data_IF_430883210906
#
_entry.id   IF_430883210906
#
_cell.length_a   1.000
_cell.length_b   1.000
_cell.length_c   1.000
_cell.angle_alpha   90.00
_cell.angle_beta   90.00
_cell.angle_gamma   90.00
#
_symmetry.space_group_name_H-M   'P 1'
#
loop_
_entity.id
_entity.type
_entity.pdbx_description
1 polymer ?
#
# COMPACT_ATOMS: atom_id res chain seq x y z
N UNK A 1 59.75 -57.79 -3.09
CA UNK A 1 59.29 -57.15 -3.90
C UNK A 1 58.29 -56.19 -3.72
N UNK A 2 58.32 -54.73 -3.73
CA UNK A 2 57.37 -53.61 -3.28
C UNK A 2 56.98 -53.03 -2.06
N UNK A 3 57.87 -52.46 -1.43
CA UNK A 3 57.54 -51.27 -0.58
C UNK A 3 56.68 -50.30 -0.66
N UNK A 4 55.78 -50.03 0.48
CA UNK A 4 55.34 -48.76 0.83
C UNK A 4 54.98 -48.20 2.25
N UNK A 5 56.34 -47.11 2.08
CA UNK A 5 56.75 -46.51 3.51
C UNK A 5 55.04 -45.69 3.51
N UNK A 6 54.52 -45.40 5.20
CA UNK A 6 55.62 -43.80 5.67
C UNK A 6 54.41 -44.27 7.35
N UNK A 7 54.97 -44.56 8.21
CA UNK A 7 54.98 -43.65 9.40
C UNK A 7 54.33 -42.83 9.86
N UNK A 8 54.22 -42.36 11.17
CA UNK A 8 54.41 -43.09 12.48
C UNK A 8 54.09 -41.77 13.61
N UNK A 9 53.61 -42.30 14.48
CA UNK A 9 53.32 -41.39 15.84
C UNK A 9 52.78 -40.09 15.92
N UNK A 10 52.35 -39.41 16.81
CA UNK A 10 52.76 -39.59 18.38
C UNK A 10 51.56 -39.25 19.26
N UNK A 11 51.73 -39.62 20.42
CA UNK A 11 51.83 -39.79 21.75
C UNK A 11 51.60 -39.16 22.49
N UNK A 12 50.45 -38.64 23.52
CA UNK A 12 50.22 -38.53 24.66
C UNK A 12 49.36 -37.32 24.26
N UNK A 13 48.37 -37.14 25.04
CA UNK A 13 48.06 -36.53 26.55
C UNK A 13 47.05 -37.08 27.30
N UNK A 14 47.38 -37.52 28.47
CA UNK A 14 46.15 -37.65 29.15
C UNK A 14 45.51 -36.82 30.22
N UNK A 15 44.49 -37.03 30.67
CA UNK A 15 43.66 -36.45 31.49
C UNK A 15 43.85 -35.41 32.19
N UNK A 16 42.51 -34.20 32.15
CA UNK A 16 41.83 -33.82 33.34
C UNK A 16 40.49 -33.72 32.85
N UNK A 17 39.56 -34.53 33.63
CA UNK A 17 38.30 -34.54 34.12
C UNK A 17 37.68 -33.12 35.17
N UNK A 18 36.60 -32.79 35.32
CA UNK A 18 36.37 -31.95 36.29
C UNK A 18 36.42 -30.77 36.56
N UNK A 19 36.45 -29.17 35.73
CA UNK A 19 35.12 -28.42 35.95
C UNK A 19 35.17 -27.45 34.67
N UNK A 20 33.88 -28.17 34.40
CA UNK A 20 33.23 -27.10 33.24
C UNK A 20 31.68 -27.61 32.87
N UNK A 21 31.17 -27.23 34.47
CA UNK A 21 29.52 -27.83 34.60
C UNK A 21 29.08 -26.53 34.99
N UNK A 22 29.09 -25.48 35.41
CA UNK A 22 28.59 -23.93 36.04
C UNK A 22 28.81 -22.77 35.29
N UNK A 23 28.14 -22.68 33.65
CA UNK A 23 28.51 -21.06 33.35
C UNK A 23 27.30 -21.42 31.84
N UNK A 24 26.08 -21.72 32.54
CA UNK A 24 24.43 -21.34 32.27
C UNK A 24 25.07 -19.95 31.66
N UNK A 25 25.57 -19.71 30.37
CA UNK A 25 25.62 -18.21 30.23
C UNK A 25 23.82 -18.19 29.76
N UNK A 26 23.38 -16.78 30.72
CA UNK A 26 22.27 -16.31 30.76
C UNK A 26 22.29 -15.35 29.51
N UNK A 27 21.99 -16.44 28.47
CA UNK A 27 21.67 -15.54 27.20
C UNK A 27 20.58 -14.42 27.43
N UNK A 28 20.60 -12.76 27.56
CA UNK A 28 19.33 -11.75 27.41
C UNK A 28 18.69 -12.77 26.50
N UNK A 29 17.48 -12.85 26.36
CA UNK A 29 16.76 -13.09 25.51
C UNK A 29 16.20 -11.50 25.30
N UNK A 30 16.45 -11.05 23.78
CA UNK A 30 16.57 -9.79 23.19
C UNK A 30 14.71 -10.30 22.42
N UNK A 31 13.58 -9.76 22.63
CA UNK A 31 12.46 -9.41 22.56
C UNK A 31 13.31 -9.02 21.05
N UNK A 32 13.01 -9.73 20.35
CA UNK A 32 12.97 -9.49 18.35
C UNK A 32 11.81 -8.79 18.75
N UNK A 33 11.74 -7.64 18.57
CA UNK A 33 10.59 -6.49 18.79
C UNK A 33 10.29 -6.86 17.13
N UNK A 34 9.22 -7.54 17.11
CA UNK A 34 8.23 -8.19 15.63
C UNK A 34 7.44 -6.89 15.57
N UNK A 35 7.96 -6.41 14.02
CA UNK A 35 7.65 -5.12 13.62
C UNK A 35 5.56 -5.38 13.61
N UNK A 36 5.24 -4.45 14.11
CA UNK A 36 3.70 -4.48 14.30
C UNK A 36 3.48 -4.49 12.61
N UNK A 37 2.14 -5.53 12.14
CA UNK A 37 2.11 -5.54 10.69
C UNK A 37 1.39 -4.39 10.28
N UNK A 38 1.90 -4.22 8.91
CA UNK A 38 1.10 -3.20 7.93
C UNK A 38 -0.17 -2.92 8.49
N UNK A 39 -0.49 -1.53 8.72
CA UNK A 39 -2.19 -1.63 8.63
C UNK A 39 -2.97 -2.28 7.54
N UNK A 40 -4.28 -3.18 7.84
CA UNK A 40 -4.85 -3.45 6.77
C UNK A 40 -5.85 -2.32 6.51
N UNK A 41 -6.61 -2.95 4.98
CA UNK A 41 -7.75 -1.62 5.15
C UNK A 41 -7.27 -0.74 3.82
N UNK A 42 -8.22 0.24 3.15
CA UNK A 42 -8.15 1.08 2.38
C UNK A 42 -8.80 2.27 3.04
N UNK A 43 -8.28 3.44 2.00
CA UNK A 43 -8.69 4.78 2.05
C UNK A 43 -9.13 5.42 0.93
N UNK A 44 -10.17 5.89 0.43
CA UNK A 44 -10.56 6.76 -0.70
C UNK A 44 -11.05 8.08 -0.68
N UNK A 45 -10.29 8.88 -1.26
CA UNK A 45 -11.38 10.36 -1.42
C UNK A 45 -12.55 9.79 -2.13
N UNK A 46 -13.83 10.58 -1.77
CA UNK A 46 -14.74 10.49 -2.33
C UNK A 46 -15.72 11.72 -2.63
N UNK A 47 -16.78 11.91 -3.50
CA UNK A 47 -17.75 13.29 -2.92
C UNK A 47 -18.63 12.51 -1.30
N UNK A 48 -19.32 13.64 -1.53
CA UNK A 48 -20.17 13.53 -0.23
C UNK A 48 -21.40 12.64 -0.38
N UNK A 49 -21.96 11.52 -1.04
CA UNK A 49 -22.66 10.50 -1.35
C UNK A 49 -21.60 9.83 -1.06
N UNK A 50 -20.09 8.91 -1.21
CA UNK A 50 -19.56 8.29 -0.82
C UNK A 50 -19.52 7.72 -2.84
N UNK A 51 -19.74 8.65 -3.92
CA UNK A 51 -19.50 8.27 -4.85
C UNK A 51 -18.32 7.98 -5.43
N UNK A 52 -17.90 6.86 -6.69
CA UNK A 52 -17.34 7.07 -7.29
C UNK A 52 -16.96 8.37 -7.85
N UNK A 53 -15.98 9.22 -8.29
CA UNK A 53 -15.52 10.66 -8.62
C UNK A 53 -14.68 10.34 -9.57
N UNK A 54 -14.68 10.93 -11.07
CA UNK A 54 -14.34 10.39 -12.29
C UNK A 54 -12.56 10.77 -12.06
N UNK A 55 -12.06 9.92 -12.09
CA UNK A 55 -10.05 9.99 -11.91
C UNK A 55 -9.83 10.55 -10.16
N UNK A 56 -11.08 10.67 -9.33
CA UNK A 56 -10.71 11.01 -7.97
C UNK A 56 -10.20 12.77 -8.14
N UNK A 57 -10.65 13.30 -9.16
CA UNK A 57 -10.74 14.89 -9.50
C UNK A 57 -12.43 15.57 -9.09
N UNK A 58 -11.78 16.60 -8.13
CA UNK A 58 -13.11 17.07 -7.63
C UNK A 58 -12.83 18.67 -8.10
N UNK A 59 -14.32 19.33 -7.85
CA UNK A 59 -14.42 20.65 -8.79
C UNK A 59 -14.04 21.51 -7.58
N UNK A 60 -14.51 21.06 -5.96
CA UNK A 60 -14.18 22.24 -4.82
C UNK A 60 -13.71 21.75 -3.95
N UNK A 61 -12.83 22.24 -2.64
CA UNK A 61 -12.17 21.59 -1.52
C UNK A 61 -12.91 21.53 -0.70
N UNK A 62 -14.06 22.09 -0.63
CA UNK A 62 -15.36 22.31 0.90
C UNK A 62 -16.45 21.88 0.32
N UNK A 63 -17.75 22.04 1.08
CA UNK A 63 -19.21 22.04 0.92
C UNK A 63 -19.23 20.48 -0.07
N UNK A 64 -20.74 21.17 -0.47
CA UNK A 64 -21.32 20.07 -1.07
C UNK A 64 -20.92 19.11 -2.21
N UNK A 65 -20.01 20.21 -2.84
CA UNK A 65 -19.14 19.33 -4.23
C UNK A 65 -17.57 19.10 -3.63
N UNK A 66 -17.09 19.22 -2.36
CA UNK A 66 -15.73 19.22 -1.54
C UNK A 66 -15.59 17.54 -1.79
N UNK A 67 -14.22 17.35 -1.38
CA UNK A 67 -13.68 16.38 -1.09
C UNK A 67 -14.15 15.72 0.34
N UNK A 68 -14.37 14.49 0.60
CA UNK A 68 -14.37 13.54 1.25
C UNK A 68 -13.92 12.66 1.97
N UNK A 69 -13.44 11.58 2.71
CA UNK A 69 -12.70 10.63 2.92
C UNK A 69 -13.83 9.16 3.33
N UNK A 70 -13.63 7.79 2.53
CA UNK A 70 -14.55 6.60 2.93
C UNK A 70 -13.35 5.53 2.76
N UNK A 71 -13.86 5.13 4.20
CA UNK A 71 -13.15 3.97 4.79
C UNK A 71 -13.47 2.29 4.09
N UNK A 72 -14.45 2.52 3.34
CA UNK A 72 -15.16 1.22 2.94
C UNK A 72 -14.48 0.81 1.95
N UNK A 73 -15.05 -0.13 1.03
CA UNK A 73 -14.57 -0.88 0.01
C UNK A 73 -15.21 -0.38 -1.29
N UNK A 74 -14.51 -0.07 -2.19
CA UNK A 74 -15.09 0.98 -3.36
C UNK A 74 -16.07 -0.28 -3.90
N UNK A 75 -16.33 0.22 -5.06
CA UNK A 75 -17.93 -0.85 -6.14
C UNK A 75 -17.15 -2.05 -6.60
N UNK A 76 -16.03 -2.26 -6.31
CA UNK A 76 -15.79 -3.59 -6.74
C UNK A 76 -14.85 -5.07 -5.57
N UNK A 77 -14.78 -4.59 -4.91
CA UNK A 77 -14.06 -4.88 -3.69
C UNK A 77 -15.54 -5.92 -3.08
N UNK A 78 -15.54 -6.94 -2.63
CA UNK A 78 -16.59 -8.19 -1.56
C UNK A 78 -16.47 -6.71 -0.60
N UNK A 79 -17.56 -6.87 -0.28
CA UNK A 79 -18.48 -6.57 1.13
C UNK A 79 -17.39 -6.62 2.77
N UNK A 80 -17.00 -5.60 2.86
CA UNK A 80 -15.67 -5.35 3.75
C UNK A 80 -14.49 -5.83 3.70
N UNK A 81 -14.29 -6.07 2.04
CA UNK A 81 -12.62 -6.84 2.10
C UNK A 81 -11.55 -5.48 1.84
N UNK A 82 -11.88 -4.43 2.52
CA UNK A 82 -11.05 -3.01 2.50
C UNK A 82 -11.26 -2.07 3.59
N UNK A 83 -12.33 -2.17 4.95
CA UNK A 83 -12.50 -2.02 5.77
C UNK A 83 -11.20 -1.58 6.72
N UNK A 84 -10.71 -0.45 7.30
CA UNK A 84 -10.21 -0.38 8.31
C UNK A 84 -10.12 -1.18 9.55
N UNK A 85 -9.33 -1.44 10.10
CA UNK A 85 -9.36 -2.16 11.69
C UNK A 85 -10.44 -1.36 12.66
N UNK A 86 -11.33 -2.01 13.53
CA UNK A 86 -11.75 -0.89 14.15
C UNK A 86 -11.20 0.14 15.23
N UNK A 87 -11.57 1.56 15.50
CA UNK A 87 -10.87 2.19 16.23
C UNK A 87 -10.67 3.93 15.56
N UNK A 88 -9.86 4.31 16.60
CA UNK A 88 -9.88 5.71 16.61
C UNK A 88 -8.82 6.28 15.70
N UNK A 89 -8.94 7.10 14.58
CA UNK A 89 -8.07 7.66 13.69
C UNK A 89 -7.55 9.18 13.81
N UNK A 90 -6.35 9.64 13.21
CA UNK A 90 -6.32 10.70 12.84
C UNK A 90 -6.17 10.71 11.27
N UNK A 91 -6.55 12.00 10.70
CA UNK A 91 -6.49 12.47 9.22
C UNK A 91 -5.91 13.60 8.48
N UNK A 92 -5.03 13.65 7.58
CA UNK A 92 -4.38 14.97 7.24
C UNK A 92 -4.34 15.04 5.66
N UNK A 93 -4.23 15.88 5.10
CA UNK A 93 -3.95 16.51 3.76
C UNK A 93 -2.44 16.95 3.59
N UNK A 94 -1.84 16.97 2.66
CA UNK A 94 -0.58 17.43 2.12
C UNK A 94 -0.25 17.39 0.79
N UNK A 95 0.50 18.20 0.60
CA UNK A 95 1.09 18.01 -0.54
C UNK A 95 1.49 16.83 -1.27
N UNK A 96 1.64 16.07 -2.60
CA UNK A 96 1.67 15.20 -2.59
C UNK A 96 3.32 14.10 -2.07
N UNK A 97 4.35 15.02 -1.56
CA UNK A 97 5.30 14.63 -1.41
C UNK A 97 5.39 14.32 0.21
N UNK A 98 3.98 14.83 0.84
CA UNK A 98 3.84 14.61 1.74
C UNK A 98 4.39 15.63 2.68
N UNK A 99 5.52 16.55 2.32
CA UNK A 99 6.27 17.27 2.98
C UNK A 99 5.92 18.89 3.58
N UNK A 100 4.54 19.20 2.34
CA UNK A 100 3.78 20.33 2.76
C UNK A 100 2.33 20.14 3.60
N UNK A 101 2.07 20.30 4.53
CA UNK A 101 1.04 20.16 5.50
C UNK A 101 0.29 21.18 4.86
N UNK A 102 -1.26 20.77 4.55
CA UNK A 102 -2.23 21.52 3.88
C UNK A 102 -3.63 21.72 5.14
N UNK A 103 -3.98 20.67 5.72
CA UNK A 103 -4.59 20.93 6.39
C UNK A 103 -4.36 22.18 7.62
N UNK A 104 -5.55 22.61 8.49
CA UNK A 104 -5.70 23.91 8.70
C UNK A 104 -5.74 24.03 10.05
N UNK A 105 -6.22 22.89 11.18
CA UNK A 105 -6.60 22.62 11.83
C UNK A 105 -6.21 22.08 12.83
N UNK A 106 -5.89 21.51 13.96
CA UNK A 106 -5.33 20.96 14.82
C UNK A 106 -5.86 19.40 15.11
N UNK A 107 -4.92 18.29 15.25
CA UNK A 107 -4.84 17.20 14.84
C UNK A 107 -6.39 16.58 15.54
N UNK A 108 -6.24 17.46 16.70
CA UNK A 108 -7.22 16.53 17.82
C UNK A 108 -8.98 16.49 17.46
N UNK A 109 -8.88 18.01 16.14
CA UNK A 109 -10.07 17.84 15.55
C UNK A 109 -10.35 16.76 14.43
N UNK A 110 -9.29 16.48 13.78
CA UNK A 110 -9.39 15.42 12.56
C UNK A 110 -9.88 13.80 12.58
N UNK A 111 -10.83 13.68 14.07
CA UNK A 111 -10.47 11.98 14.00
C UNK A 111 -11.91 11.47 13.33
N UNK A 112 -11.36 10.53 12.74
CA UNK A 112 -12.19 9.41 12.85
C UNK A 112 -12.57 7.90 13.06
N UNK A 113 -13.99 7.50 13.79
CA UNK A 113 -14.01 6.37 14.34
C UNK A 113 -14.37 5.42 13.11
N UNK A 114 -13.97 4.49 13.24
CA UNK A 114 -14.01 3.22 12.70
C UNK A 114 -14.64 2.24 12.97
N UNK A 115 -16.03 1.57 12.50
CA UNK A 115 -16.49 0.45 13.38
C UNK A 115 -16.80 -0.65 11.81
N UNK A 116 -16.93 -1.72 12.43
CA UNK A 116 -17.24 -3.29 11.35
C UNK A 116 -16.44 -2.66 9.66
N UNK A 117 -15.49 -2.29 10.17
CA UNK A 117 -14.82 -2.03 8.46
C UNK A 117 -15.12 -0.33 7.83
N UNK A 118 -16.08 0.34 8.74
CA UNK A 118 -16.33 1.31 7.82
C UNK A 118 -16.46 2.61 8.70
N UNK A 119 -15.93 3.81 8.14
CA UNK A 119 -16.39 5.57 9.02
C UNK A 119 -17.95 5.01 9.27
N UNK A 120 -18.13 5.16 10.93
CA UNK A 120 -19.18 5.43 12.03
C UNK A 120 -19.58 6.96 11.97
N UNK A 121 -18.59 8.14 12.12
CA UNK A 121 -18.08 9.31 13.00
C UNK A 121 -16.96 10.10 12.89
N UNK A 122 -17.15 11.29 12.64
CA UNK A 122 -15.87 12.27 13.07
C UNK A 122 -16.20 13.08 13.68
N UNK A 123 -14.96 13.48 14.46
CA UNK A 123 -15.29 14.53 15.33
C UNK A 123 -15.53 15.88 14.78
N UNK A 124 -15.25 17.12 14.28
CA UNK A 124 -16.07 17.98 14.27
C UNK A 124 -16.12 18.28 12.54
N UNK A 125 -15.44 17.56 12.05
CA UNK A 125 -15.53 17.30 10.61
C UNK A 125 -16.90 16.77 10.14
N UNK A 126 -17.99 17.70 9.10
CA UNK A 126 -18.90 17.06 8.80
C UNK A 126 -19.12 15.67 8.29
N UNK A 127 -20.02 14.75 8.48
CA UNK A 127 -20.11 13.84 8.22
C UNK A 127 -21.64 13.36 7.62
N UNK A 128 -21.63 12.41 6.32
CA UNK A 128 -22.82 12.69 5.45
C UNK A 128 -22.76 10.92 4.94
N UNK A 129 -24.39 10.33 5.08
CA UNK A 129 -24.53 9.22 5.23
C UNK A 129 -23.85 8.50 3.86
N UNK A 130 -22.92 7.18 3.62
CA UNK A 130 -22.27 6.90 2.47
C UNK A 130 -23.56 6.39 1.88
N UNK A 131 -24.02 6.32 1.15
CA UNK A 131 -25.24 6.06 0.38
C UNK A 131 -24.68 5.69 -1.90
N UNK A 132 -23.31 5.86 -1.83
CA UNK A 132 -22.64 5.56 -3.01
C UNK A 132 -21.52 4.27 -3.01
N UNK A 133 -21.38 3.89 -1.18
CA UNK A 133 -20.56 3.07 -1.10
C UNK A 133 -21.06 2.03 -0.46
N UNK A 134 -20.21 1.42 0.84
CA UNK A 134 -20.64 -0.12 1.52
C UNK A 134 -21.96 0.47 2.86
N UNK A 135 -22.09 1.66 2.98
CA UNK A 135 -22.26 2.09 3.95
C UNK A 135 -21.79 2.61 5.13
N UNK A 136 -21.89 3.61 6.49
CA UNK A 136 -20.98 4.34 7.13
C UNK A 136 -21.46 5.45 6.78
N UNK A 137 -20.31 6.52 6.88
CA UNK A 137 -20.38 8.18 6.92
C UNK A 137 -19.08 8.25 6.06
N UNK A 138 -19.38 9.11 5.18
CA UNK A 138 -18.12 9.92 4.48
C UNK A 138 -17.78 11.20 5.54
N UNK A 139 -16.54 11.69 5.69
CA UNK A 139 -16.24 12.78 6.31
C UNK A 139 -15.59 13.80 5.45
N UNK A 140 -15.97 14.89 6.03
CA UNK A 140 -15.44 16.21 4.74
C UNK A 140 -13.64 16.55 5.18
N UNK A 141 -12.48 16.09 4.44
CA UNK A 141 -11.37 16.53 4.70
C UNK A 141 -10.86 18.38 4.32
N UNK A 142 -11.94 18.88 4.52
CA UNK A 142 -11.81 20.35 4.81
C UNK A 142 -11.84 21.10 6.43
N UNK A 143 -11.00 21.70 6.80
CA UNK A 143 -10.25 22.91 6.01
C UNK A 143 -8.88 22.34 5.65
N UNK A 144 -8.41 22.59 4.11
CA UNK A 144 -6.83 22.61 3.75
C UNK A 144 -6.44 23.83 2.74
N UNK A 145 -5.63 24.13 2.45
CA UNK A 145 -4.75 25.37 1.62
C UNK A 145 -4.78 24.24 0.29
N UNK A 146 -4.08 25.05 -0.28
CA UNK A 146 -3.96 25.14 -1.56
C UNK A 146 -2.35 24.01 -1.58
N UNK A 147 -2.58 23.00 -2.88
CA UNK A 147 -1.32 22.28 -2.75
C UNK A 147 -0.57 22.92 -3.46
N UNK A 148 1.20 23.46 -2.94
CA UNK A 148 2.25 23.79 -3.95
C UNK A 148 2.06 22.99 -4.92
N UNK A 149 1.56 21.92 -5.33
CA UNK A 149 1.77 21.12 -6.20
C UNK A 149 1.08 22.13 -7.90
N UNK A 150 1.87 22.26 -8.90
CA UNK A 150 1.05 22.88 -10.13
C UNK A 150 -0.18 22.27 -10.81
N UNK A 151 0.87 20.97 -10.68
CA UNK A 151 -1.01 19.92 -10.89
C UNK A 151 -2.28 19.20 -10.52
N UNK A 152 -2.30 20.21 -9.02
CA UNK A 152 -3.32 20.45 -8.79
C UNK A 152 -3.43 19.16 -7.31
N UNK A 153 -2.64 18.87 -7.37
CA UNK A 153 -2.61 16.89 -6.90
C UNK A 153 -2.41 17.03 -5.22
N UNK A 154 -3.25 16.35 -4.41
CA UNK A 154 -3.20 16.17 -2.60
C UNK A 154 -3.04 14.76 -2.30
N UNK A 155 -2.89 14.57 -1.21
CA UNK A 155 -2.51 13.54 -0.33
C UNK A 155 -3.36 13.55 0.61
N UNK A 156 -4.11 12.67 0.75
CA UNK A 156 -4.99 12.26 1.93
C UNK A 156 -4.32 11.04 2.67
N UNK A 157 -4.19 11.51 3.84
CA UNK A 157 -3.85 10.38 5.24
C UNK A 157 -5.00 9.75 6.67
N UNK A 158 -4.16 8.60 6.76
CA UNK A 158 -5.25 8.15 8.04
C UNK A 158 -4.17 7.16 8.23
N UNK A 159 -4.06 7.35 10.05
CA UNK A 159 -3.04 6.93 10.60
C UNK A 159 -4.02 6.45 12.66
N UNK A 160 -3.46 4.96 13.48
CA UNK A 160 -4.34 4.84 13.88
C UNK A 160 -3.75 6.17 14.87
N UNK A 161 -4.88 6.59 15.87
CA UNK A 161 -3.84 7.45 16.87
C UNK A 161 -3.54 6.63 17.82
N UNK A 162 -3.54 5.57 17.82
CA UNK A 162 -1.85 4.51 18.84
C UNK A 162 -0.14 4.82 18.15
N UNK A 163 -0.53 5.28 16.57
CA UNK A 163 0.53 5.49 15.94
C UNK A 163 0.45 6.71 15.43
N UNK A 164 0.08 7.75 15.88
CA UNK A 164 0.37 8.59 16.08
C UNK A 164 1.54 9.67 16.58
N UNK A 165 2.59 10.25 15.80
CA UNK A 165 3.80 10.68 17.01
C UNK A 165 3.62 12.05 16.62
N UNK A 166 2.78 13.02 17.77
CA UNK A 166 2.99 14.09 18.16
C UNK A 166 2.16 14.64 18.74
N UNK A 167 1.86 15.99 19.36
CA UNK A 167 0.81 16.67 20.20
C UNK A 167 -0.68 16.98 19.22
N UNK A 168 -1.60 16.11 19.56
CA UNK A 168 -2.78 16.33 18.86
C UNK A 168 -3.45 17.71 19.08
N UNK A 169 -3.27 18.59 19.63
CA UNK A 169 -3.55 19.93 19.99
C UNK A 169 -3.03 20.44 18.88
N UNK A 170 -1.90 20.14 18.73
CA UNK A 170 -0.91 21.29 17.25
C UNK A 170 -1.74 20.77 15.87
N UNK A 171 -1.56 21.45 14.69
CA UNK A 171 -2.01 21.77 13.57
C UNK A 171 -0.92 20.87 13.35
N UNK A 172 0.36 21.61 13.22
CA UNK A 172 1.51 20.50 12.69
C UNK A 172 2.15 20.55 13.92
N UNK A 173 2.91 18.66 13.38
CA UNK A 173 3.89 18.05 14.25
C UNK A 173 4.92 17.26 13.03
N UNK A 174 5.96 18.37 13.29
CA UNK A 174 7.06 17.75 12.35
C UNK A 174 7.66 16.34 13.83
N UNK A 175 8.21 15.66 13.04
CA UNK A 175 8.43 14.28 13.43
C UNK A 175 9.40 13.65 13.32
N UNK A 176 10.81 14.43 11.99
CA UNK A 176 11.86 13.81 11.91
C UNK A 176 11.58 12.86 10.14
N UNK A 177 12.85 12.15 10.01
CA UNK A 177 13.42 11.53 8.90
C UNK A 177 12.00 10.42 8.82
N UNK A 178 11.05 10.27 7.42
CA UNK A 178 10.41 9.16 7.44
C UNK A 178 9.06 8.73 8.36
N UNK A 179 9.17 10.16 8.65
CA UNK A 179 7.61 10.83 9.55
C UNK A 179 6.90 11.88 8.76
N UNK A 180 5.76 12.05 8.40
CA UNK A 180 4.99 13.38 7.70
C UNK A 180 3.72 13.72 8.68
N UNK A 181 4.57 14.89 9.67
CA UNK A 181 3.69 15.60 9.92
C UNK A 181 3.10 14.80 11.42
N UNK A 182 3.72 13.80 11.90
CA UNK A 182 3.03 12.94 13.18
C UNK A 182 2.54 11.42 12.54
N UNK A 183 2.48 11.72 10.90
CA UNK A 183 1.99 10.01 10.43
C UNK A 183 2.77 9.22 9.37
N UNK A 184 3.48 8.31 10.25
CA UNK A 184 4.69 7.27 9.90
C UNK A 184 4.14 6.63 8.86
N UNK A 185 4.89 6.51 7.72
CA UNK A 185 3.89 5.65 5.98
C UNK A 185 3.46 4.26 6.52
N UNK A 186 4.08 3.45 7.14
CA UNK A 186 4.20 1.73 7.27
C UNK A 186 3.24 2.02 8.33
N UNK A 187 2.46 2.58 8.83
CA UNK A 187 1.36 2.13 9.92
C UNK A 187 0.17 3.61 9.60
N UNK A 188 0.22 4.28 7.87
CA UNK A 188 -0.88 5.21 7.34
C UNK A 188 -1.20 4.17 6.00
N UNK A 189 -2.23 4.99 5.90
CA UNK A 189 -3.05 4.31 4.49
C UNK A 189 -3.19 6.23 3.82
N UNK A 190 -3.05 5.71 2.11
CA UNK A 190 -2.87 7.01 1.33
C UNK A 190 -4.02 7.14 0.65
N UNK A 191 -4.40 8.10 -0.21
CA UNK A 191 -4.95 8.20 -1.42
C UNK A 191 -4.75 9.66 -1.99
N UNK A 192 -4.59 9.48 -3.13
CA UNK A 192 -4.04 10.59 -3.95
C UNK A 192 -5.33 11.19 -4.53
N UNK A 193 -5.61 12.65 -4.68
CA UNK A 193 -6.64 13.34 -5.08
C UNK A 193 -6.43 14.34 -5.91
N UNK A 194 -7.03 15.37 -6.52
CA UNK A 194 -7.10 16.44 -7.14
C UNK A 194 -8.06 17.27 -7.43
N UNK A 195 -7.80 18.61 -6.73
CA UNK A 195 -8.74 19.61 -6.64
C UNK A 195 -8.40 20.59 -7.64
N UNK A 196 -9.35 21.20 -9.12
CA UNK A 196 -9.08 22.33 -9.68
C UNK A 196 -7.38 22.27 -10.09
N UNK A 197 -7.29 22.37 -11.44
CA UNK A 197 -6.26 22.89 -12.11
C UNK A 197 -6.24 22.41 -13.42
N UNK A 198 -5.34 22.72 -14.46
CA UNK A 198 -5.61 22.70 -15.66
C UNK A 198 -5.71 21.19 -15.80
N UNK A 199 -6.02 20.77 -17.01
CA UNK A 199 -6.20 19.14 -17.09
C UNK A 199 -4.84 18.83 -17.89
N UNK A 200 -3.68 18.84 -16.81
CA UNK A 200 -2.43 18.08 -16.68
C UNK A 200 -2.68 16.51 -17.09
N UNK A 201 -2.19 15.68 -17.94
CA UNK A 201 -2.34 14.40 -17.71
C UNK A 201 -2.24 13.79 -16.66
N UNK A 202 -3.01 12.61 -16.32
CA UNK A 202 -2.85 12.21 -14.84
C UNK A 202 -2.37 10.85 -14.90
N UNK A 203 -1.30 10.78 -14.53
CA UNK A 203 -0.78 9.83 -14.41
C UNK A 203 -1.57 8.52 -13.63
N UNK A 204 -1.65 7.30 -13.92
CA UNK A 204 -2.03 6.28 -13.60
C UNK A 204 -1.54 4.96 -13.74
N UNK A 205 -1.72 3.69 -12.90
CA UNK A 205 -0.89 2.44 -13.07
C UNK A 205 -2.29 1.19 -13.30
N UNK A 206 -2.05 0.35 -14.13
CA UNK A 206 -2.93 -0.47 -14.46
C UNK A 206 -2.47 -1.93 -13.69
N UNK A 207 -2.60 -2.75 -13.00
CA UNK A 207 -2.15 -3.96 -13.02
C UNK A 207 -2.74 -5.54 -13.42
N UNK A 208 -2.03 -6.19 -14.28
CA UNK A 208 -2.38 -7.32 -14.52
C UNK A 208 -1.86 -8.57 -14.38
N UNK A 209 -2.91 -9.96 -14.28
CA UNK A 209 -2.32 -11.21 -14.34
C UNK A 209 -2.75 -11.99 -15.42
N UNK A 210 -1.84 -12.95 -15.49
CA UNK A 210 -2.29 -14.01 -16.24
C UNK A 210 -2.32 -15.51 -15.55
N UNK A 211 -2.74 -16.41 -15.99
CA UNK A 211 -2.23 -17.73 -15.93
C UNK A 211 -1.30 -18.00 -16.59
N UNK A 212 0.29 -18.81 -16.86
CA UNK A 212 1.08 -18.96 -17.65
C UNK A 212 1.25 -20.54 -17.67
N UNK A 213 -0.20 -21.26 -18.79
CA UNK A 213 0.20 -22.45 -18.31
C UNK A 213 0.89 -23.55 -18.58
N UNK A 214 1.97 -23.25 -19.48
CA UNK A 214 3.16 -23.79 -19.89
C UNK A 214 4.30 -23.37 -19.02
N UNK A 215 4.23 -22.55 -18.39
CA UNK A 215 5.32 -22.08 -17.43
C UNK A 215 6.44 -21.81 -18.73
N UNK A 216 6.20 -21.24 -19.38
CA UNK A 216 7.49 -20.78 -20.10
C UNK A 216 7.99 -18.97 -20.18
N UNK A 217 7.21 -18.11 -19.03
CA UNK A 217 7.11 -17.11 -19.29
C UNK A 217 6.31 -15.98 -19.89
N UNK A 218 5.76 -16.49 -20.87
CA UNK A 218 5.48 -15.61 -22.68
C UNK A 218 3.60 -15.40 -22.27
N UNK A 219 2.84 -14.35 -22.20
CA UNK A 219 1.39 -14.60 -22.42
C UNK A 219 1.28 -14.96 -23.77
N UNK A 220 0.37 -16.04 -23.90
CA UNK A 220 0.04 -16.44 -25.28
C UNK A 220 -1.52 -16.43 -25.69
N UNK A 221 -2.25 -15.51 -25.65
CA UNK A 221 -3.41 -14.99 -25.87
C UNK A 221 -4.26 -16.04 -26.57
N UNK A 222 -3.81 -16.53 -27.93
CA UNK A 222 -4.25 -17.44 -28.89
C UNK A 222 -4.35 -18.89 -28.53
N UNK A 223 -3.62 -19.16 -27.18
CA UNK A 223 -3.39 -20.37 -26.45
C UNK A 223 -4.95 -20.19 -25.35
N UNK A 224 -5.16 -19.01 -25.31
CA UNK A 224 -6.56 -18.72 -23.99
C UNK A 224 -5.66 -18.41 -22.90
N UNK A 225 -4.44 -17.90 -22.77
CA UNK A 225 -4.08 -17.25 -21.86
C UNK A 225 -4.26 -15.78 -21.75
N UNK A 226 -5.58 -15.67 -21.12
CA UNK A 226 -5.96 -14.08 -20.98
C UNK A 226 -5.70 -13.77 -19.58
N UNK A 227 -5.94 -12.18 -19.45
CA UNK A 227 -5.77 -11.69 -18.09
C UNK A 227 -7.14 -12.09 -17.04
N UNK A 228 -6.53 -12.65 -15.66
CA UNK A 228 -6.86 -13.07 -15.03
C UNK A 228 -8.00 -11.88 -14.01
N UNK A 229 -8.66 -12.34 -13.57
CA UNK A 229 -9.40 -11.45 -12.52
C UNK A 229 -9.52 -11.65 -10.96
N UNK A 230 -9.15 -10.86 -9.68
CA UNK A 230 -9.67 -10.96 -8.67
C UNK A 230 -8.23 -11.58 -8.07
N UNK A 231 -7.05 -11.52 -8.59
CA UNK A 231 -6.06 -11.55 -7.92
C UNK A 231 -5.43 -10.58 -7.21
N UNK A 232 -5.50 -10.93 -5.75
CA UNK A 232 -4.67 -10.20 -4.89
C UNK A 232 -3.29 -9.21 -5.27
N UNK A 233 -3.57 -7.94 -5.02
CA UNK A 233 -1.86 -6.77 -5.17
C UNK A 233 -2.30 -5.97 -3.90
N UNK A 234 -0.99 -5.21 -4.05
CA UNK A 234 -0.88 -4.43 -2.87
C UNK A 234 0.26 -2.98 -3.74
N UNK A 235 0.34 -2.08 -3.52
CA UNK A 235 1.08 -0.80 -4.20
C UNK A 235 1.37 0.23 -2.64
N UNK A 236 2.67 -0.03 -2.67
CA UNK A 236 3.41 1.19 -1.85
C UNK A 236 3.86 2.16 -2.75
N UNK A 237 3.70 3.54 -2.05
CA UNK A 237 3.71 4.83 -2.58
C UNK A 237 5.51 5.38 -3.18
N UNK A 238 5.83 6.27 -2.90
CA UNK A 238 7.34 6.29 -2.84
C UNK A 238 7.69 6.84 -1.60
N UNK A 239 6.44 7.33 -0.63
CA UNK A 239 7.05 7.88 0.84
C UNK A 239 7.03 6.26 1.31
N UNK A 240 6.65 5.36 1.09
CA UNK A 240 6.42 4.06 1.99
C UNK A 240 5.03 3.80 2.51
N UNK A 241 4.40 4.60 2.56
CA UNK A 241 2.54 4.33 3.00
C UNK A 241 1.71 3.61 1.22
N UNK A 242 1.13 2.61 2.33
CA UNK A 242 0.07 1.69 0.87
C UNK A 242 -0.71 2.50 0.22
N UNK A 243 -1.19 2.98 -0.90
CA UNK A 243 -2.46 3.62 -1.64
C UNK A 243 -3.63 1.94 -1.58
N UNK A 244 -4.64 2.42 -1.03
CA UNK A 244 -6.24 1.83 -1.15
C UNK A 244 -5.81 0.22 -0.82
N UNK A 245 -4.98 0.18 -0.16
CA UNK A 245 -5.01 -1.03 1.05
C UNK A 245 -4.73 -2.42 -0.31
N UNK A 246 -4.91 -3.52 -0.07
CA UNK A 246 -5.66 -4.65 -1.00
C UNK A 246 -6.33 -4.39 -2.01
N UNK A 247 -5.90 -4.47 -2.97
CA UNK A 247 -6.59 -4.26 -4.36
C UNK A 247 -6.32 -5.46 -4.93
N UNK A 248 -7.67 -5.84 -6.26
CA UNK A 248 -7.39 -6.91 -6.99
C UNK A 248 -7.66 -6.98 -8.32
N UNK A 249 -7.05 -7.63 -9.34
CA UNK A 249 -7.15 -7.11 -10.87
C UNK A 249 -8.11 -7.81 -11.39
N UNK A 250 -8.48 -7.45 -12.30
CA UNK A 250 -9.64 -7.87 -13.12
C UNK A 250 -8.98 -8.10 -14.58
N UNK A 251 -10.13 -9.36 -15.52
CA UNK A 251 -9.82 -9.92 -16.34
C UNK A 251 -10.54 -9.19 -17.53
N UNK A 252 -10.98 -8.05 -17.62
CA UNK A 252 -11.30 -7.42 -18.58
C UNK A 252 -11.30 -5.76 -18.72
N UNK A 253 -9.66 -5.57 -18.21
CA UNK A 253 -9.43 -4.00 -17.70
C UNK A 253 -9.57 -3.21 -19.35
N UNK A 254 -10.25 -2.00 -19.07
CA UNK A 254 -10.36 -0.93 -19.71
C UNK A 254 -9.42 0.29 -18.88
N UNK A 255 -8.65 0.72 -19.35
CA UNK A 255 -7.77 1.43 -18.80
C UNK A 255 -7.42 1.45 -17.12
N UNK A 256 -7.06 2.56 -16.39
CA UNK A 256 -5.83 2.90 -15.45
C UNK A 256 -6.87 2.13 -14.13
N UNK A 257 -7.78 1.20 -14.21
CA UNK A 257 -8.46 0.73 -13.34
C UNK A 257 -8.11 -0.79 -12.87
N UNK A 258 -8.40 -1.50 -11.72
CA UNK A 258 -8.80 -0.49 -10.53
C UNK A 258 -8.28 0.23 -10.02
N UNK A 259 -8.44 1.60 -10.12
CA UNK A 259 -8.48 3.12 -9.07
C UNK A 259 -7.17 3.26 -8.91
N UNK A 260 -5.68 3.55 -9.75
CA UNK A 260 -4.90 4.46 -9.45
C UNK A 260 -4.39 5.48 -10.34
N UNK A 261 -4.83 6.59 -9.55
CA UNK A 261 -4.81 7.57 -10.25
C UNK A 261 -3.94 8.87 -9.75
N UNK A 262 -3.82 9.96 -10.38
CA UNK A 262 -3.38 11.05 -9.62
C UNK A 262 -2.21 10.51 -8.83
N UNK A 263 -1.22 9.59 -9.63
CA UNK A 263 0.19 9.38 -9.60
C UNK A 263 1.00 10.15 -9.59
N UNK A 264 1.89 10.81 -8.75
CA UNK A 264 3.10 11.82 -8.83
C UNK A 264 4.68 10.87 -9.32
N UNK A 265 5.34 11.91 -9.88
CA UNK A 265 6.75 10.94 -10.10
C UNK A 265 7.09 10.72 -8.89
N UNK A 266 8.09 9.65 -8.99
CA UNK A 266 8.56 8.37 -7.90
C UNK A 266 8.54 7.31 -8.34
N UNK A 267 8.96 6.52 -7.27
CA UNK A 267 9.18 4.82 -7.00
C UNK A 267 7.97 4.11 -6.61
N UNK A 268 7.40 3.62 -7.49
CA UNK A 268 6.03 2.81 -6.75
C UNK A 268 6.57 1.35 -6.51
N UNK A 269 6.17 0.50 -5.55
CA UNK A 269 6.66 -0.70 -5.30
C UNK A 269 5.06 -1.63 -5.40
N UNK A 270 4.56 -2.56 -6.85
CA UNK A 270 4.01 -3.69 -6.44
C UNK A 270 4.25 -5.02 -6.08
N UNK A 271 3.08 -5.56 -5.32
CA UNK A 271 3.56 -6.84 -4.81
C UNK A 271 2.43 -7.66 -4.89
N UNK A 272 2.54 -8.53 -5.37
CA UNK A 272 1.25 -9.17 -5.89
C UNK A 272 1.14 -10.42 -4.71
N UNK A 273 0.36 -10.90 -4.34
CA UNK A 273 0.14 -12.09 -3.59
C UNK A 273 0.79 -13.46 -3.98
N UNK A 274 1.24 -14.42 -3.54
CA UNK A 274 1.20 -15.62 -4.04
C UNK A 274 0.55 -16.87 -4.75
N UNK A 275 -0.93 -16.67 -4.04
CA UNK A 275 -2.12 -17.49 -4.33
C UNK A 275 -3.16 -16.94 -4.71
N UNK A 276 -4.36 -17.95 -5.56
CA UNK A 276 -5.55 -17.60 -5.79
C UNK A 276 -6.62 -17.47 -4.66
N UNK A 277 -5.99 -17.87 -3.26
CA UNK A 277 -6.53 -18.88 -2.76
C UNK A 277 -6.79 -19.87 -2.68
N UNK A 278 -6.89 -20.89 -3.67
CA UNK A 278 -7.19 -22.42 -4.19
C UNK A 278 -5.82 -23.15 -4.44
N UNK A 279 -5.22 -22.17 -5.20
CA UNK A 279 -3.55 -23.45 -5.53
C UNK A 279 -2.45 -22.66 -5.32
N UNK A 280 -0.98 -22.83 -5.66
CA UNK A 280 0.19 -23.00 -5.43
C UNK A 280 0.43 -22.22 -6.29
N UNK A 281 1.11 -20.83 -6.61
CA UNK A 281 1.66 -20.02 -8.26
C UNK A 281 3.23 -19.91 -7.63
N UNK A 282 3.90 -20.28 -9.39
CA UNK A 282 5.24 -19.37 -9.06
C UNK A 282 5.40 -18.14 -10.24
N UNK A 283 5.83 -17.04 -9.86
CA UNK A 283 6.30 -16.31 -10.67
C UNK A 283 7.40 -16.54 -12.10
N UNK A 284 6.40 -16.24 -13.41
CA UNK A 284 7.12 -16.67 -14.41
C UNK A 284 7.50 -16.13 -15.64
N UNK A 285 6.87 -14.79 -15.07
CA UNK A 285 6.85 -13.31 -16.18
C UNK A 285 6.99 -12.09 -14.63
N UNK A 286 7.27 -10.73 -15.33
CA UNK A 286 6.90 -9.89 -15.09
C UNK A 286 7.23 -8.67 -16.14
N UNK A 287 6.18 -8.43 -16.09
CA UNK A 287 6.25 -7.21 -17.14
C UNK A 287 5.84 -5.59 -16.96
N UNK A 288 6.76 -4.64 -17.10
CA UNK A 288 5.96 -3.15 -17.24
C UNK A 288 6.43 -2.51 -18.32
N UNK A 289 5.09 -2.06 -19.04
CA UNK A 289 4.53 -1.40 -20.47
C UNK A 289 5.25 -2.49 -21.62
N UNK A 290 4.79 -3.56 -21.67
CA UNK A 290 5.34 -5.04 -22.30
C UNK A 290 6.69 -5.03 -22.06
N UNK A 291 7.38 -4.53 -21.25
CA UNK A 291 8.79 -5.12 -21.21
C UNK A 291 9.55 -6.06 -19.80
N UNK A 292 9.64 -6.62 -20.34
CA UNK A 292 10.13 -8.01 -19.36
C UNK A 292 11.05 -7.49 -18.31
N UNK A 293 11.01 -8.04 -17.25
CA UNK A 293 11.44 -7.81 -15.84
C UNK A 293 12.37 -9.22 -15.72
N UNK A 294 13.29 -8.78 -15.25
CA UNK A 294 14.16 -9.68 -14.53
C UNK A 294 15.61 -9.44 -13.56
N UNK A 295 15.58 -10.16 -12.53
CA UNK A 295 14.56 -11.58 -12.11
C UNK A 295 13.42 -11.16 -12.35
N UNK A 296 12.60 -12.70 -12.03
CA UNK A 296 10.93 -12.09 -12.43
C UNK A 296 11.03 -12.49 -10.20
N UNK A 297 9.65 -11.71 -9.94
CA UNK A 297 9.55 -11.97 -8.82
C UNK A 297 7.78 -11.47 -8.20
N UNK A 298 7.75 -11.76 -7.58
CA UNK A 298 6.59 -11.47 -6.96
C UNK A 298 6.11 -9.56 -6.89
N UNK A 299 7.69 -9.07 -5.97
CA UNK A 299 7.41 -7.72 -6.10
C UNK A 299 8.25 -7.02 -7.24
N UNK A 300 7.47 -6.15 -8.02
CA UNK A 300 8.12 -5.15 -8.56
C UNK A 300 8.21 -3.71 -8.61
N UNK A 301 8.96 -2.80 -9.15
CA UNK A 301 8.98 -1.58 -8.58
C UNK A 301 8.45 -1.24 -9.99
N UNK A 302 7.63 0.09 -10.49
CA UNK A 302 7.13 1.14 -11.42
C UNK A 302 7.76 2.38 -10.68
N UNK A 303 8.97 3.29 -12.27
CA UNK A 303 9.34 4.28 -11.83
C UNK A 303 8.48 5.02 -12.50
N UNK A 304 7.48 6.28 -12.19
CA UNK A 304 7.11 7.22 -13.22
C UNK A 304 7.53 8.23 -13.07
N UNK A 305 7.97 8.94 -14.16
CA UNK A 305 8.47 10.52 -14.59
C UNK A 305 7.91 11.41 -14.48
N UNK A 306 8.06 12.77 -14.72
CA UNK A 306 6.91 13.94 -14.88
C UNK A 306 6.01 13.87 -15.94
N UNK A 307 6.42 12.99 -17.27
CA UNK A 307 5.56 13.56 -17.90
C UNK A 307 5.03 12.04 -18.45
N UNK A 308 4.56 10.59 -17.82
CA UNK A 308 4.56 9.77 -17.66
C UNK A 308 3.02 9.48 -17.20
N UNK A 309 2.00 9.10 -18.17
CA UNK A 309 0.87 9.12 -18.00
C UNK A 309 0.07 7.90 -17.19
N UNK A 310 0.73 6.60 -17.60
CA UNK A 310 0.49 5.45 -17.67
C UNK A 310 1.24 4.65 -17.23
N UNK A 311 1.31 3.78 -16.61
CA UNK A 311 2.09 2.14 -16.64
C UNK A 311 1.21 1.33 -16.42
N UNK A 312 1.73 -0.22 -17.43
CA UNK A 312 1.01 -1.08 -17.34
C UNK A 312 1.90 -2.14 -16.73
N UNK A 313 1.27 -2.82 -15.53
CA UNK A 313 2.19 -4.08 -14.74
C UNK A 313 1.44 -5.24 -14.59
N UNK A 314 2.20 -6.01 -15.66
CA UNK A 314 1.63 -7.85 -15.25
C UNK A 314 2.27 -8.79 -14.65
N UNK A 315 1.89 -9.02 -14.30
CA UNK A 315 2.62 -10.73 -13.39
C UNK A 315 1.77 -12.18 -14.03
N UNK A 316 2.67 -13.35 -14.42
CA UNK A 316 2.39 -13.84 -14.98
C UNK A 316 2.50 -15.00 -14.03
N UNK A 317 2.04 -16.49 -13.79
CA UNK A 317 2.19 -17.20 -12.94
C UNK A 317 1.83 -19.01 -13.45
N UNK A 318 2.87 -19.37 -13.17
CA UNK A 318 2.47 -20.65 -13.20
C UNK A 318 2.07 -22.04 -12.31
N UNK A 319 1.02 -22.35 -12.11
CA UNK A 319 0.77 -23.28 -10.94
C UNK A 319 1.96 -24.57 -10.67
N UNK A 320 2.13 -25.03 -9.50
CA UNK A 320 3.12 -25.46 -9.28
C UNK A 320 2.46 -26.85 -8.93
N UNK A 321 2.78 -28.44 -9.43
CA UNK A 321 2.59 -29.25 -8.73
C UNK A 321 1.10 -30.29 -9.70
N UNK A 322 1.28 -29.54 -11.32
CA UNK A 322 0.51 -30.37 -12.30
C UNK A 322 0.93 -31.13 -12.90
#
# INVERSE_FOLDING_TARGET
MSTVRVKRKWLSVIAFSLVFAALLVSIPKFSVNAASPPLSGAIFTTDITGGVVNQNQYSTKCGPSGVYLDGGPGPSAPPTAAGLPDGDYYFQVTDPSGKTLLSTDAVQFRVLTVSGGLITSASIHPTFPNTGGSGGVTVELCPFNDTPNNGGVYKAWVTPVGQFLGDPTKVDNPCGNGCFHGFVPAFSKVDNFKVKGPVVAIACMSVFKFIDANGNGIREPALGEIHYGGWGFTVTDPLGAQINGKMYTIAHLKDCFPGLFNLVPGKYTVVEDVTDGTGTYVVTANTVDDKNQSPVDTQITVTFKPNDLRHDVTFGNAPVGQ
#
